data_IF_218146440322
#
_entry.id   IF_218146440322
#
_cell.length_a   1.000
_cell.length_b   1.000
_cell.length_c   1.000
_cell.angle_alpha   90.00
_cell.angle_beta   90.00
_cell.angle_gamma   90.00
#
_symmetry.space_group_name_H-M   'P 1'
#
loop_
_entity.id
_entity.type
_entity.pdbx_description
1 polymer ?
#
# COMPACT_ATOMS: atom_id res chain seq x y z
N UNK A 1 -15.05 -16.32 17.83
CA UNK A 1 -14.65 -15.30 16.38
C UNK A 1 -13.22 -15.48 16.88
N UNK A 2 -12.61 -16.05 15.47
CA UNK A 2 -11.17 -16.51 15.21
C UNK A 2 -10.06 -14.70 15.96
N UNK A 3 -9.43 -14.78 16.52
CA UNK A 3 -8.50 -13.39 16.27
C UNK A 3 -8.09 -13.24 15.52
N UNK A 4 -7.99 -13.40 14.07
CA UNK A 4 -6.97 -13.09 12.56
C UNK A 4 -8.62 -12.39 12.07
N UNK A 5 -9.69 -13.14 12.30
CA UNK A 5 -10.86 -12.06 11.59
C UNK A 5 -11.16 -10.42 12.66
N UNK A 6 -11.43 -10.72 13.32
CA UNK A 6 -10.81 -9.73 14.70
C UNK A 6 -10.10 -8.75 14.10
N UNK A 7 -9.09 -8.94 14.37
CA UNK A 7 -8.08 -8.10 13.16
C UNK A 7 -8.05 -7.84 12.15
N UNK A 8 -8.71 -8.32 10.83
CA UNK A 8 -9.19 -7.55 9.51
C UNK A 8 -10.62 -6.82 10.08
N UNK A 9 -11.00 -7.21 11.05
CA UNK A 9 -12.19 -6.37 10.99
C UNK A 9 -11.84 -4.96 11.39
N UNK A 10 -11.02 -5.05 12.48
CA UNK A 10 -10.63 -3.51 13.07
C UNK A 10 -9.78 -2.83 12.47
N UNK A 11 -9.30 -3.41 11.52
CA UNK A 11 -7.84 -3.10 10.16
C UNK A 11 -9.04 -2.25 8.79
N UNK A 12 -10.23 -2.72 9.13
CA UNK A 12 -11.05 -2.42 7.94
C UNK A 12 -11.90 -1.21 8.74
N UNK A 13 -12.17 -0.92 10.04
CA UNK A 13 -12.60 -0.10 10.78
C UNK A 13 -11.77 1.62 10.42
N UNK A 14 -10.50 1.27 10.97
CA UNK A 14 -9.88 2.43 10.36
C UNK A 14 -10.11 3.26 9.06
N UNK A 15 -10.95 2.44 7.88
CA UNK A 15 -11.36 2.96 6.85
C UNK A 15 -13.04 3.04 6.98
N UNK A 16 -13.68 3.64 8.26
CA UNK A 16 -14.86 3.36 8.17
C UNK A 16 -15.70 2.14 8.13
N UNK A 17 -15.48 1.36 7.56
CA UNK A 17 -16.23 0.15 6.60
C UNK A 17 -17.23 -0.91 8.03
N UNK A 18 -16.35 -0.84 8.96
CA UNK A 18 -16.94 -1.48 9.94
C UNK A 18 -18.03 -0.64 11.13
N UNK A 19 -18.72 -1.12 11.45
CA UNK A 19 -19.82 -0.82 12.74
C UNK A 19 -19.08 -1.49 14.07
N UNK A 20 -19.78 -1.50 15.47
CA UNK A 20 -19.63 -1.69 16.86
C UNK A 20 -20.36 -2.93 16.37
N UNK A 21 -21.35 -2.99 15.74
CA UNK A 21 -22.63 -4.39 15.63
C UNK A 21 -21.49 -5.30 15.37
N UNK A 22 -20.64 -5.34 13.95
CA UNK A 22 -20.33 -6.22 13.65
C UNK A 22 -19.04 -6.88 13.88
N UNK A 23 -18.46 -6.08 15.76
CA UNK A 23 -17.07 -6.89 16.72
C UNK A 23 -18.02 -7.80 17.49
N UNK A 24 -19.45 -7.59 17.43
CA UNK A 24 -20.44 -8.57 18.66
C UNK A 24 -20.73 -9.66 17.81
N UNK A 25 -20.23 -10.88 18.49
CA UNK A 25 -20.48 -12.28 17.68
C UNK A 25 -21.96 -12.75 17.84
N UNK A 26 -22.74 -11.71 18.94
CA UNK A 26 -24.36 -12.07 19.33
C UNK A 26 -25.32 -11.22 18.24
N UNK A 27 -24.32 -10.03 17.61
CA UNK A 27 -24.95 -9.52 16.47
C UNK A 27 -24.52 -9.86 15.43
N UNK A 28 -23.53 -10.47 15.58
CA UNK A 28 -22.93 -11.30 14.07
C UNK A 28 -23.87 -12.34 13.38
N UNK A 29 -24.63 -13.07 14.13
CA UNK A 29 -25.03 -14.62 14.04
C UNK A 29 -26.32 -14.36 14.61
N UNK A 30 -27.45 -14.48 13.11
CA UNK A 30 -28.76 -14.14 13.45
C UNK A 30 -29.55 -15.05 14.39
N UNK A 31 -29.00 -16.36 14.83
CA UNK A 31 -29.69 -17.31 15.42
C UNK A 31 -29.11 -17.82 17.29
N UNK A 32 -28.23 -17.24 17.64
CA UNK A 32 -27.27 -17.21 18.87
C UNK A 32 -28.67 -16.41 19.97
N UNK A 33 -28.58 -17.51 20.91
CA UNK A 33 -29.60 -16.71 22.31
C UNK A 33 -28.49 -15.57 22.70
N UNK A 34 -28.56 -14.68 23.17
CA UNK A 34 -27.22 -13.42 23.69
C UNK A 34 -26.94 -14.13 25.25
N UNK A 35 -25.99 -13.73 24.59
CA UNK A 35 -24.99 -14.60 26.03
C UNK A 35 -24.36 -13.46 26.23
N UNK A 36 -24.04 -12.52 26.32
CA UNK A 36 -23.58 -11.34 26.97
C UNK A 36 -24.85 -10.07 27.65
N UNK A 37 -24.20 -10.24 29.35
CA UNK A 37 -25.16 -9.18 29.70
C UNK A 37 -25.15 -7.47 28.94
N UNK A 38 -25.97 -6.93 29.12
CA UNK A 38 -26.35 -5.75 28.40
C UNK A 38 -25.54 -4.66 28.46
N UNK A 39 -24.25 -4.58 29.83
CA UNK A 39 -23.86 -3.41 30.05
C UNK A 39 -22.29 -3.69 28.90
N UNK A 40 -22.49 -5.00 28.59
CA UNK A 40 -21.15 -5.38 27.71
C UNK A 40 -20.78 -4.01 26.60
N UNK A 41 -22.36 -4.12 25.99
CA UNK A 41 -22.59 -3.20 24.58
C UNK A 41 -22.06 -1.93 25.16
N UNK A 42 -21.90 -1.50 26.38
CA UNK A 42 -21.54 -0.18 26.45
C UNK A 42 -19.73 0.11 26.67
N UNK A 43 -19.23 -0.99 26.60
CA UNK A 43 -18.14 -1.10 27.08
C UNK A 43 -17.54 -1.38 25.57
N UNK A 44 -18.17 -2.35 24.78
CA UNK A 44 -17.81 -2.23 23.18
C UNK A 44 -17.86 -1.15 22.46
N UNK A 45 -18.77 -0.11 22.84
CA UNK A 45 -19.23 1.75 21.81
C UNK A 45 -17.50 1.99 23.14
N UNK A 46 -17.42 1.91 24.04
CA UNK A 46 -15.68 2.82 24.73
C UNK A 46 -14.77 2.13 23.93
N UNK A 47 -14.63 0.91 23.56
CA UNK A 47 -13.08 0.53 23.51
C UNK A 47 -13.63 0.71 21.90
N UNK A 48 -14.30 0.51 21.13
CA UNK A 48 -14.12 1.05 19.86
C UNK A 48 -14.02 2.11 19.96
N UNK A 49 -15.12 3.50 20.31
CA UNK A 49 -14.45 4.63 19.99
C UNK A 49 -13.02 5.40 20.08
N UNK A 50 -12.56 4.48 21.23
CA UNK A 50 -10.98 5.25 21.83
C UNK A 50 -10.29 4.75 20.67
N UNK A 51 -10.81 3.38 20.08
CA UNK A 51 -9.57 2.97 19.22
C UNK A 51 -9.59 3.54 17.95
N UNK A 52 -11.10 3.88 17.45
CA UNK A 52 -11.35 4.80 16.51
C UNK A 52 -10.86 6.19 16.53
N UNK A 53 -10.46 7.02 17.55
CA UNK A 53 -10.00 7.88 17.96
C UNK A 53 -8.64 7.93 17.78
N UNK A 54 -7.98 6.73 18.69
CA UNK A 54 -6.31 6.71 18.31
C UNK A 54 -5.71 6.57 16.96
N UNK A 55 -6.89 5.38 16.38
CA UNK A 55 -6.00 5.48 14.75
C UNK A 55 -6.52 6.42 13.85
N UNK A 56 -7.81 6.76 13.70
CA UNK A 56 -8.10 7.69 12.50
C UNK A 56 -7.29 8.74 12.53
N UNK A 57 -8.03 9.55 13.83
CA UNK A 57 -7.96 10.99 14.17
C UNK A 57 -6.53 11.16 14.65
N UNK A 58 -5.55 10.26 15.47
CA UNK A 58 -4.08 10.72 15.88
C UNK A 58 -3.41 10.21 15.00
N UNK A 59 -3.67 8.72 15.10
CA UNK A 59 -1.96 8.17 13.74
C UNK A 59 -2.18 8.81 12.31
N UNK A 60 -3.26 8.63 11.78
CA UNK A 60 -3.05 8.64 10.54
C UNK A 60 -2.88 10.51 10.32
N UNK A 61 -3.39 11.35 11.12
CA UNK A 61 -2.90 13.01 11.38
C UNK A 61 -1.07 13.20 11.44
N UNK A 62 -0.82 12.51 12.09
CA UNK A 62 0.69 12.05 12.56
C UNK A 62 1.29 11.75 10.90
N UNK A 63 0.48 10.80 11.22
CA UNK A 63 1.18 9.83 9.11
C UNK A 63 1.41 11.07 8.15
N UNK A 64 0.13 11.69 7.96
CA UNK A 64 0.20 12.79 7.09
C UNK A 64 1.03 13.95 7.67
N UNK A 65 1.29 14.64 8.53
CA UNK A 65 2.04 15.31 9.43
C UNK A 65 3.82 14.83 8.71
N UNK A 66 4.23 13.59 9.28
CA UNK A 66 5.67 13.01 8.96
C UNK A 66 5.52 12.89 7.56
N UNK A 67 4.79 12.71 6.62
CA UNK A 67 4.91 12.49 4.87
C UNK A 67 4.97 14.06 4.82
N UNK A 68 4.55 14.50 4.93
CA UNK A 68 4.48 16.48 4.47
C UNK A 68 6.01 16.68 4.98
N UNK A 69 6.58 16.88 6.07
CA UNK A 69 7.44 16.64 6.50
C UNK A 69 8.87 16.14 5.48
N UNK A 70 8.58 14.76 5.62
CA UNK A 70 9.58 14.11 4.55
C UNK A 70 9.48 14.80 3.26
N UNK A 71 8.60 14.96 2.68
CA UNK A 71 8.36 15.42 1.35
C UNK A 71 8.92 16.58 1.31
N UNK A 72 8.53 17.63 1.89
CA UNK A 72 9.24 19.05 2.26
C UNK A 72 10.69 18.91 2.29
N UNK A 73 11.24 18.21 2.72
CA UNK A 73 12.70 18.16 2.81
C UNK A 73 13.27 17.29 1.64
N UNK A 74 12.89 16.43 1.02
CA UNK A 74 13.83 15.45 0.20
C UNK A 74 13.50 16.01 -1.13
N UNK A 75 12.39 16.69 -1.12
CA UNK A 75 11.96 17.45 -2.77
C UNK A 75 12.48 18.22 -3.67
N UNK A 76 13.73 18.84 -2.98
CA UNK A 76 14.55 19.80 -3.80
C UNK A 76 15.67 18.76 -4.21
N UNK A 77 16.02 17.46 -3.30
CA UNK A 77 17.20 16.57 -3.66
C UNK A 77 16.03 15.33 -4.46
N UNK A 78 15.53 15.08 -4.45
CA UNK A 78 14.58 14.00 -5.23
C UNK A 78 14.70 14.90 -6.81
N UNK A 79 14.33 15.73 -6.98
CA UNK A 79 14.69 16.55 -8.07
C UNK A 79 15.78 16.62 -9.23
N UNK A 80 16.75 16.44 -8.33
CA UNK A 80 18.28 16.59 -8.53
C UNK A 80 18.61 15.30 -8.80
N UNK A 81 18.08 14.62 -8.18
CA UNK A 81 18.22 12.61 -8.16
C UNK A 81 17.98 12.53 -9.65
N UNK A 82 16.69 13.05 -9.76
CA UNK A 82 15.43 12.78 -10.65
C UNK A 82 16.21 12.88 -12.22
N UNK A 83 16.64 14.60 -12.19
CA UNK A 83 17.39 14.78 -13.13
C UNK A 83 18.33 14.05 -13.62
N UNK A 84 19.50 13.59 -12.86
CA UNK A 84 20.49 12.78 -12.89
C UNK A 84 20.38 11.71 -13.55
N UNK A 85 19.30 10.79 -13.34
CA UNK A 85 18.90 9.38 -13.51
C UNK A 85 18.35 9.61 -14.97
N UNK A 86 18.15 10.90 -15.04
CA UNK A 86 17.76 11.22 -16.73
C UNK A 86 18.40 11.60 -17.37
N UNK A 87 19.58 12.18 -17.46
CA UNK A 87 20.78 12.30 -17.68
C UNK A 87 21.67 10.54 -18.42
N UNK A 88 21.62 10.19 -16.94
CA UNK A 88 21.96 8.82 -17.63
C UNK A 88 20.95 7.94 -18.37
N UNK A 89 19.44 8.26 -18.21
CA UNK A 89 19.31 7.49 -18.87
C UNK A 89 19.17 7.80 -20.79
N UNK A 90 19.43 9.10 -20.70
CA UNK A 90 19.56 9.73 -22.34
C UNK A 90 20.75 9.38 -22.73
N UNK A 91 21.83 9.78 -22.27
CA UNK A 91 23.19 9.24 -22.14
C UNK A 91 23.25 7.41 -22.73
N UNK A 92 22.46 6.70 -21.98
CA UNK A 92 22.39 5.13 -22.00
C UNK A 92 22.13 5.00 -23.62
N UNK A 93 20.70 5.58 -23.55
CA UNK A 93 20.11 5.37 -24.88
C UNK A 93 20.71 5.95 -25.97
N UNK A 94 21.31 6.95 -26.21
CA UNK A 94 22.29 7.56 -26.83
C UNK A 94 23.61 6.68 -27.25
N UNK A 95 24.37 6.23 -26.16
CA UNK A 95 25.42 5.00 -26.60
C UNK A 95 25.23 3.42 -26.67
N UNK A 96 24.16 3.10 -26.39
CA UNK A 96 23.36 1.83 -27.09
C UNK A 96 22.50 1.99 -28.14
N UNK A 97 23.64 1.91 -29.48
CA UNK A 97 23.09 1.42 -30.98
C UNK A 97 22.49 0.22 -31.24
N UNK A 98 21.91 -0.18 -29.88
CA UNK A 98 21.62 -2.29 -30.18
C UNK A 98 19.50 -1.23 -30.58
N UNK A 99 19.02 -2.20 -31.84
CA UNK A 99 17.89 -2.28 -31.99
C UNK A 99 17.08 -2.46 -31.09
N UNK A 100 15.89 -1.85 -30.25
CA UNK A 100 14.92 -1.84 -29.38
C UNK A 100 14.37 -3.29 -29.29
N UNK A 101 14.57 -4.04 -28.18
CA UNK A 101 14.26 -5.37 -28.26
C UNK A 101 12.69 -5.19 -28.32
N UNK A 102 11.92 -6.15 -28.67
CA UNK A 102 12.87 -7.45 -29.08
C UNK A 102 13.50 -7.84 -30.47
N UNK A 103 13.77 -6.30 -31.67
CA UNK A 103 14.12 -6.29 -32.90
C UNK A 103 15.89 -6.41 -32.78
N UNK A 104 16.40 -6.75 -31.54
CA UNK A 104 17.74 -7.28 -31.62
C UNK A 104 17.96 -8.79 -31.61
N UNK A 105 16.96 -9.37 -31.35
CA UNK A 105 17.14 -10.66 -31.87
C UNK A 105 17.06 -11.03 -33.52
N UNK A 106 16.18 -11.18 -33.45
CA UNK A 106 16.39 -10.94 -35.30
C UNK A 106 17.64 -10.04 -35.86
N UNK A 107 18.15 -9.26 -35.57
CA UNK A 107 19.26 -8.34 -36.37
C UNK A 107 20.60 -8.93 -35.70
N UNK A 108 20.49 -9.82 -34.21
CA UNK A 108 21.89 -10.12 -33.92
C UNK A 108 22.03 -11.65 -34.79
N UNK A 109 20.87 -12.10 -35.16
CA UNK A 109 20.76 -13.85 -35.55
C UNK A 109 20.97 -13.86 -36.70
N UNK A 110 20.74 -12.35 -37.82
CA UNK A 110 20.92 -12.12 -38.79
C UNK A 110 22.61 -12.07 -39.27
N UNK A 111 22.88 -11.09 -38.25
CA UNK A 111 24.37 -10.31 -38.07
C UNK A 111 25.15 -12.03 -38.37
N UNK A 112 24.78 -12.48 -37.37
CA UNK A 112 25.71 -14.15 -36.89
C UNK A 112 26.12 -15.35 -37.90
N UNK A 113 24.46 -14.87 -39.02
CA UNK A 113 24.83 -16.16 -40.00
C UNK A 113 25.33 -15.51 -40.99
N UNK A 114 24.85 -13.93 -41.48
CA UNK A 114 26.66 -13.07 -42.40
C UNK A 114 27.90 -14.04 -42.02
N UNK A 115 28.32 -13.53 -40.71
CA UNK A 115 29.32 -13.65 -40.24
C UNK A 115 30.24 -15.08 -40.67
N UNK A 116 28.64 -16.23 -40.55
CA UNK A 116 29.62 -17.54 -40.60
C UNK A 116 29.11 -18.08 -42.05
N UNK A 117 28.96 -17.30 -42.97
CA UNK A 117 28.70 -17.50 -44.77
C UNK A 117 29.98 -17.37 -45.03
N UNK A 118 30.12 -16.14 -44.92
CA UNK A 118 31.66 -15.74 -45.47
C UNK A 118 32.74 -16.15 -45.10
#
# INVERSE_FOLDING_TARGET
MNPILSFELLFFAVFGQTTTDQTQIDKMTPNTTRTQPYWTEYLFKIVFGIYMLVSVVVLINLLIAMMSDTYQRIQAQSDIEWKYGLSKLIRNMHRTSTAPSPMNLVTTWFVWIVEKVR
#
